data_IF_559033057840
#
_entry.id   IF_559033057840
#
_cell.length_a   1.000
_cell.length_b   1.000
_cell.length_c   1.000
_cell.angle_alpha   90.00
_cell.angle_beta   90.00
_cell.angle_gamma   90.00
#
_symmetry.space_group_name_H-M   'P 1'
#
loop_
_entity.id
_entity.type
_entity.pdbx_description
1 polymer ?
#
# COMPACT_ATOMS: atom_id res chain seq x y z
N UNK A 1 16.45 -23.07 -27.25
CA UNK A 1 16.44 -22.07 -26.33
C UNK A 1 17.02 -20.48 -26.74
N UNK A 2 17.19 -20.09 -27.47
CA UNK A 2 17.62 -18.64 -28.03
C UNK A 2 17.82 -17.88 -26.63
N UNK A 3 19.63 -17.46 -26.52
CA UNK A 3 20.06 -16.90 -25.25
C UNK A 3 19.42 -15.52 -25.59
N UNK A 4 19.07 -14.70 -24.61
CA UNK A 4 18.50 -13.46 -24.44
C UNK A 4 19.77 -12.72 -24.85
N UNK A 5 19.65 -11.16 -25.72
CA UNK A 5 20.89 -10.02 -25.84
C UNK A 5 20.81 -9.83 -24.24
N UNK A 6 22.34 -8.52 -24.47
CA UNK A 6 22.49 -8.13 -23.76
C UNK A 6 21.46 -6.63 -23.42
N UNK A 7 21.08 -6.17 -24.56
CA UNK A 7 19.91 -5.13 -23.85
C UNK A 7 18.73 -5.99 -23.18
N UNK A 8 18.11 -7.03 -23.79
CA UNK A 8 17.39 -7.82 -23.52
C UNK A 8 17.32 -7.66 -21.70
N UNK A 9 18.62 -8.54 -21.31
CA UNK A 9 18.81 -8.24 -19.63
C UNK A 9 19.05 -7.15 -18.72
N UNK A 10 19.80 -6.34 -19.58
CA UNK A 10 19.31 -4.37 -19.00
C UNK A 10 18.35 -3.97 -18.84
N UNK A 11 17.75 -4.27 -19.97
CA UNK A 11 16.00 -3.98 -20.00
C UNK A 11 15.40 -4.53 -18.71
N UNK A 12 15.21 -5.56 -18.52
CA UNK A 12 15.21 -6.41 -17.80
C UNK A 12 15.23 -6.06 -15.91
N UNK A 13 16.77 -5.86 -15.87
CA UNK A 13 17.26 -4.86 -14.81
C UNK A 13 17.14 -3.75 -14.41
N UNK A 14 16.71 -2.80 -15.38
CA UNK A 14 15.70 -1.63 -15.43
C UNK A 14 14.64 -2.06 -14.85
N UNK A 15 13.89 -2.26 -15.24
CA UNK A 15 12.38 -2.95 -14.41
C UNK A 15 12.53 -2.99 -13.07
N UNK A 16 13.27 -3.88 -12.70
CA UNK A 16 13.24 -4.05 -11.58
C UNK A 16 13.95 -3.11 -10.46
N UNK A 17 14.73 -2.12 -11.04
CA UNK A 17 15.77 -1.01 -10.44
C UNK A 17 14.48 0.09 -9.98
N UNK A 18 13.42 0.27 -11.13
CA UNK A 18 12.39 1.23 -10.70
C UNK A 18 11.45 0.48 -10.03
N UNK A 19 11.40 -0.65 -10.11
CA UNK A 19 9.89 -1.85 -9.06
C UNK A 19 10.75 -1.18 -7.81
N UNK A 20 11.65 -1.48 -7.06
CA UNK A 20 12.78 -1.02 -6.47
C UNK A 20 12.62 0.30 -5.73
N UNK A 21 13.05 1.12 -7.14
CA UNK A 21 13.15 3.04 -5.88
C UNK A 21 11.47 3.06 -5.60
N UNK A 22 10.87 2.54 -6.76
CA UNK A 22 8.96 2.82 -6.37
C UNK A 22 8.53 2.67 -4.82
N UNK A 23 8.63 1.22 -4.14
CA UNK A 23 8.92 0.87 -3.16
C UNK A 23 9.34 0.91 -2.21
N UNK A 24 10.80 1.50 -2.09
CA UNK A 24 11.30 2.20 -1.16
C UNK A 24 11.11 3.35 -0.93
N UNK A 25 10.44 4.29 -1.98
CA UNK A 25 9.86 5.59 -1.60
C UNK A 25 8.37 5.58 -1.09
N UNK A 26 7.62 4.22 -1.39
CA UNK A 26 6.68 4.26 -0.89
C UNK A 26 6.72 3.85 0.91
N UNK A 27 7.74 3.02 0.86
CA UNK A 27 8.39 2.50 2.52
C UNK A 27 8.72 4.09 3.25
N UNK A 28 9.60 4.93 3.00
CA UNK A 28 9.79 5.72 3.10
C UNK A 28 9.40 6.93 4.00
N UNK A 29 7.64 7.40 3.06
CA UNK A 29 6.99 7.81 3.15
C UNK A 29 6.19 7.78 4.23
N UNK A 30 6.01 6.35 4.35
CA UNK A 30 5.42 5.24 5.71
C UNK A 30 6.17 6.36 6.75
N UNK A 31 7.33 5.92 6.72
CA UNK A 31 8.56 6.29 7.92
C UNK A 31 7.95 7.63 8.03
N UNK A 32 8.50 8.22 7.38
CA UNK A 32 8.38 9.95 7.60
C UNK A 32 7.00 10.37 7.66
N UNK A 33 5.72 9.97 7.48
CA UNK A 33 4.26 9.97 8.02
C UNK A 33 4.31 9.22 9.81
N UNK A 34 5.17 8.80 10.42
CA UNK A 34 4.98 7.68 11.37
C UNK A 34 4.19 6.48 11.41
N UNK A 35 4.06 5.91 10.85
CA UNK A 35 3.30 4.96 10.03
C UNK A 35 4.23 3.75 9.65
N UNK A 36 4.47 3.88 10.07
CA UNK A 36 6.07 2.67 9.90
C UNK A 36 5.72 1.16 10.09
N UNK A 37 4.38 1.00 11.31
CA UNK A 37 3.53 0.11 10.96
C UNK A 37 2.57 -0.46 9.89
N UNK A 38 2.53 0.05 9.00
CA UNK A 38 2.02 -0.11 7.59
C UNK A 38 2.72 -0.41 6.86
N UNK A 39 3.94 -0.53 6.76
CA UNK A 39 4.92 -1.62 5.88
C UNK A 39 5.00 -2.93 6.30
N UNK A 40 5.12 -3.41 5.33
CA UNK A 40 4.84 -5.22 5.13
C UNK A 40 6.41 -5.83 6.19
N UNK A 41 6.87 -5.79 6.72
CA UNK A 41 7.68 -6.14 7.15
C UNK A 41 7.50 -5.84 8.58
N UNK A 42 7.13 -4.85 9.21
CA UNK A 42 6.20 -4.62 10.14
C UNK A 42 5.22 -5.23 10.60
N UNK A 43 4.36 -5.48 9.58
CA UNK A 43 3.08 -6.35 9.57
C UNK A 43 3.86 -7.71 10.15
N UNK A 44 4.34 -8.52 9.43
CA UNK A 44 4.64 -9.83 9.66
C UNK A 44 5.37 -9.57 11.09
N UNK A 45 6.19 -8.54 11.48
CA UNK A 45 6.80 -8.64 12.99
C UNK A 45 5.63 -8.72 14.08
N UNK A 46 4.89 -7.57 13.53
CA UNK A 46 3.41 -8.10 14.37
C UNK A 46 2.96 -8.99 14.39
N UNK A 47 2.28 -9.70 13.43
CA UNK A 47 1.92 -10.98 13.35
C UNK A 47 2.35 -12.16 14.24
N UNK A 48 3.67 -12.41 13.97
CA UNK A 48 4.74 -13.10 14.77
C UNK A 48 4.62 -12.90 15.91
N UNK A 49 4.91 -11.78 16.71
CA UNK A 49 5.01 -11.44 17.75
C UNK A 49 3.69 -11.43 18.66
N UNK A 50 2.40 -11.39 18.09
CA UNK A 50 1.21 -11.26 18.95
C UNK A 50 0.83 -12.60 19.93
N UNK A 51 0.74 -13.29 19.62
CA UNK A 51 0.29 -14.37 20.63
C UNK A 51 1.51 -14.25 21.70
N UNK A 52 2.76 -14.06 21.48
CA UNK A 52 3.58 -13.87 22.57
C UNK A 52 3.43 -12.84 23.62
N UNK A 53 3.63 -11.89 23.20
CA UNK A 53 2.81 -10.18 23.85
C UNK A 53 1.85 -10.68 24.53
N UNK A 54 0.71 -11.08 23.97
CA UNK A 54 -0.78 -11.54 24.56
C UNK A 54 -0.80 -12.38 25.54
N UNK A 55 0.14 -13.20 25.56
CA UNK A 55 0.43 -14.54 26.70
C UNK A 55 0.96 -13.30 27.67
N UNK A 56 1.96 -12.72 27.61
CA UNK A 56 2.76 -12.03 29.23
C UNK A 56 1.79 -10.95 29.71
N UNK A 57 0.94 -10.36 28.62
CA UNK A 57 -0.12 -9.21 28.96
C UNK A 57 -0.67 -10.35 30.03
N UNK A 58 -1.43 -11.01 29.80
CA UNK A 58 -2.46 -12.15 30.42
C UNK A 58 -1.75 -12.31 31.86
N UNK A 59 -0.67 -12.81 31.39
CA UNK A 59 0.10 -13.07 33.25
C UNK A 59 0.40 -12.54 33.54
N UNK A 60 1.17 -10.94 33.10
CA UNK A 60 0.91 -10.06 34.09
C UNK A 60 -0.07 -9.36 34.82
N UNK A 61 -1.65 -9.55 34.19
CA UNK A 61 -2.75 -9.82 34.66
C UNK A 61 -2.97 -10.58 35.79
N UNK A 62 -3.06 -12.02 35.40
CA UNK A 62 -2.90 -13.04 36.44
C UNK A 62 -2.12 -12.87 37.65
N UNK A 63 -1.05 -12.42 37.57
CA UNK A 63 -0.31 -12.24 38.70
C UNK A 63 -0.52 -11.15 39.45
N UNK A 64 -1.17 -9.92 38.50
CA UNK A 64 -1.69 -8.88 39.95
C UNK A 64 -2.93 -9.48 40.29
N UNK A 65 -3.47 -10.46 40.11
CA UNK A 65 -5.01 -10.72 40.69
C UNK A 65 -5.08 -11.97 41.60
N UNK A 66 -3.64 -12.85 41.87
CA UNK A 66 -3.06 -14.26 41.94
C UNK A 66 -3.67 -13.93 43.61
N UNK A 67 -4.41 -13.45 44.03
CA UNK A 67 -4.27 -13.37 45.90
C UNK A 67 -3.68 -12.86 46.79
N UNK A 68 -2.73 -12.06 45.89
CA UNK A 68 -1.44 -11.61 47.23
C UNK A 68 -1.89 -10.26 47.69
N UNK A 69 -2.22 -9.95 48.41
CA UNK A 69 -2.87 -8.90 49.95
C UNK A 69 -1.87 -7.86 49.72
N UNK A 70 -2.76 -6.74 48.67
CA UNK A 70 -1.39 -5.29 48.72
C UNK A 70 -2.55 -4.53 47.06
N UNK A 71 -2.12 -3.35 47.32
CA UNK A 71 -2.19 -2.57 45.85
C UNK A 71 -1.98 -3.17 44.86
N UNK A 72 -2.67 -3.37 44.32
CA UNK A 72 -2.69 -3.92 42.61
C UNK A 72 -2.24 -2.89 41.86
N UNK A 73 -0.90 -3.69 40.83
CA UNK A 73 -0.57 -3.08 39.43
C UNK A 73 -1.66 -2.25 38.84
N UNK A 74 -1.59 -0.70 38.62
CA UNK A 74 -2.59 -0.10 38.18
C UNK A 74 -2.28 -0.38 36.77
N UNK A 75 -1.16 -0.95 35.62
CA UNK A 75 -1.43 -1.17 34.16
C UNK A 75 -2.43 -3.02 34.26
N UNK A 76 -2.17 -3.30 35.27
CA UNK A 76 -3.25 -4.88 35.10
C UNK A 76 -4.72 -4.56 35.54
N UNK A 77 -4.74 -3.11 36.25
CA UNK A 77 -6.26 -2.90 36.68
C UNK A 77 -6.88 -2.36 35.36
N UNK A 78 -6.07 -1.49 34.75
CA UNK A 78 -6.55 -1.15 33.53
C UNK A 78 -6.77 -1.58 32.01
N UNK A 79 -5.92 -2.72 32.05
CA UNK A 79 -5.19 -4.06 30.64
C UNK A 79 -6.01 -4.68 31.45
N UNK A 80 -7.09 -5.24 32.44
CA UNK A 80 -8.36 -6.32 32.88
C UNK A 80 -9.45 -5.74 32.07
N UNK A 81 -9.52 -4.57 31.88
CA UNK A 81 -10.59 -3.77 30.88
C UNK A 81 -11.18 -4.44 29.89
N UNK A 82 -10.21 -4.93 29.19
CA UNK A 82 -10.33 -5.44 27.73
C UNK A 82 -10.80 -6.57 27.40
N UNK A 83 -11.75 -6.95 26.88
CA UNK A 83 -12.75 -8.26 26.56
C UNK A 83 -10.96 -8.93 25.29
N UNK A 84 -10.53 -8.51 24.85
CA UNK A 84 -9.62 -9.31 23.61
C UNK A 84 -8.35 -8.28 23.59
N UNK A 85 -6.89 -9.51 24.55
CA UNK A 85 -5.53 -8.54 24.12
C UNK A 85 -5.06 -8.89 23.42
N UNK A 86 -5.43 -9.18 22.63
CA UNK A 86 -4.41 -9.05 21.02
C UNK A 86 -4.88 -7.57 20.43
N UNK A 87 -6.30 -7.23 20.89
CA UNK A 87 -6.42 -5.95 20.53
C UNK A 87 -4.86 -4.90 20.91
N UNK A 88 -4.59 -4.89 22.67
CA UNK A 88 -3.46 -4.90 23.76
C UNK A 88 -2.33 -4.59 22.73
N UNK A 89 -2.10 -5.95 22.41
CA UNK A 89 -0.84 -5.96 21.91
C UNK A 89 -0.74 -5.65 20.21
N UNK A 90 -1.75 -5.77 19.76
CA UNK A 90 -1.49 -5.04 18.11
C UNK A 90 -1.38 -3.42 18.69
N UNK A 91 -2.37 -2.52 19.56
CA UNK A 91 -1.30 -0.97 19.45
C UNK A 91 -0.52 -0.78 20.28
N UNK A 92 0.19 -1.85 21.18
CA UNK A 92 1.64 -1.70 21.53
C UNK A 92 2.60 -1.93 20.81
N UNK A 93 3.04 -2.83 20.25
CA UNK A 93 3.29 -2.95 18.32
C UNK A 93 3.21 -2.07 17.89
N UNK A 94 1.60 -1.64 17.06
CA UNK A 94 1.66 -0.31 16.04
C UNK A 94 2.47 0.83 16.67
N UNK A 95 2.25 1.36 18.21
CA UNK A 95 2.84 2.72 18.05
C UNK A 95 4.19 2.48 18.33
N UNK A 96 5.04 1.17 19.10
CA UNK A 96 6.19 1.27 19.40
C UNK A 96 7.14 1.27 18.13
N UNK A 97 6.78 0.33 17.14
CA UNK A 97 7.49 0.34 15.79
C UNK A 97 7.01 1.93 15.02
N UNK A 98 6.07 2.63 15.10
CA UNK A 98 5.45 3.98 14.38
C UNK A 98 6.21 4.94 15.13
N UNK A 99 6.89 4.67 16.53
CA UNK A 99 7.22 6.12 17.51
C UNK A 99 9.52 5.96 17.33
N UNK A 100 9.30 4.18 17.17
CA UNK A 100 10.77 3.90 17.10
C UNK A 100 11.63 4.41 15.58
N UNK A 101 10.59 4.41 14.64
CA UNK A 101 10.96 5.38 13.34
C UNK A 101 11.53 7.05 13.39
N UNK A 102 10.41 7.38 14.36
CA UNK A 102 10.02 9.15 14.88
C UNK A 102 10.70 9.41 15.66
N UNK A 103 12.04 8.28 16.08
CA UNK A 103 13.08 8.71 17.34
C UNK A 103 12.11 9.42 18.33
N UNK A 104 10.98 9.14 18.66
CA UNK A 104 9.86 9.36 20.06
C UNK A 104 10.59 9.17 21.27
N UNK A 105 10.79 10.06 22.42
CA UNK A 105 11.19 9.52 23.50
C UNK A 105 10.74 8.17 24.35
N UNK A 106 10.76 7.68 25.11
CA UNK A 106 10.08 6.51 26.15
C UNK A 106 8.92 7.29 26.55
N UNK A 107 8.87 8.05 26.97
CA UNK A 107 7.83 8.75 27.96
C UNK A 107 6.99 9.19 26.91
N UNK A 108 6.89 9.83 25.60
CA UNK A 108 6.13 9.80 24.48
C UNK A 108 5.17 8.30 23.92
N UNK A 109 6.36 7.99 24.02
CA UNK A 109 5.65 6.35 23.42
C UNK A 109 4.69 6.04 23.94
N UNK A 110 4.81 5.68 25.47
CA UNK A 110 4.02 5.09 26.34
C UNK A 110 3.05 5.90 26.67
N UNK A 111 2.83 7.00 26.77
CA UNK A 111 1.70 8.38 26.77
C UNK A 111 0.77 7.77 25.05
N UNK A 112 1.83 7.39 24.38
CA UNK A 112 1.04 7.45 23.10
C UNK A 112 0.21 5.72 22.77
N UNK A 113 0.75 4.91 23.74
CA UNK A 113 0.07 3.61 24.04
C UNK A 113 -1.28 3.88 24.83
N UNK A 114 -0.88 4.54 25.52
CA UNK A 114 -2.23 4.63 26.72
C UNK A 114 -3.33 5.52 26.21
N UNK A 115 -3.12 6.83 25.27
CA UNK A 115 -4.09 6.66 25.28
C UNK A 115 -4.61 6.08 24.27
N UNK A 116 -4.07 5.43 23.17
CA UNK A 116 -4.83 5.28 22.00
C UNK A 116 -5.58 3.36 22.82
N UNK A 117 -5.30 2.92 24.00
CA UNK A 117 -5.78 2.05 24.33
C UNK A 117 -6.99 2.27 25.05
N UNK A 118 -7.09 3.75 25.69
CA UNK A 118 -8.53 4.20 26.16
C UNK A 118 -9.31 4.54 24.89
N UNK A 119 -8.29 5.42 24.10
CA UNK A 119 -9.22 5.29 22.76
C UNK A 119 -10.37 4.06 22.38
N UNK A 120 -9.93 2.86 22.39
CA UNK A 120 -10.19 2.10 22.32
C UNK A 120 -11.10 1.15 22.78
N UNK A 121 -11.13 1.45 24.30
CA UNK A 121 -11.98 1.40 25.04
C UNK A 121 -13.37 1.91 25.05
N UNK A 122 -13.47 3.21 25.14
CA UNK A 122 -14.25 4.23 24.78
C UNK A 122 -14.99 4.35 23.24
N UNK A 123 -14.80 3.83 22.39
CA UNK A 123 -15.18 3.44 21.16
C UNK A 123 -15.65 2.08 21.10
N UNK A 124 -15.21 1.03 21.81
CA UNK A 124 -15.84 -0.40 22.14
C UNK A 124 -17.18 -0.06 22.83
N UNK A 125 -16.97 0.86 23.67
CA UNK A 125 -18.34 1.62 24.58
C UNK A 125 -18.78 2.02 23.77
N UNK A 126 -18.70 2.87 22.76
CA UNK A 126 -19.79 3.74 22.24
C UNK A 126 -20.17 3.06 21.12
N UNK A 127 -19.72 2.01 20.38
CA UNK A 127 -20.38 1.12 19.53
C UNK A 127 -21.09 -0.04 20.62
N UNK A 128 -21.11 -0.31 21.60
CA UNK A 128 -22.04 -1.43 22.66
C UNK A 128 -23.26 -0.30 22.36
N UNK A 129 -23.33 0.69 23.04
CA UNK A 129 -24.21 1.41 23.67
C UNK A 129 -25.46 2.10 22.06
N UNK A 130 -24.55 2.43 21.05
CA UNK A 130 -25.22 2.84 19.92
C UNK A 130 -24.60 2.38 18.68
N UNK A 131 -24.41 1.14 18.32
CA UNK A 131 -24.18 0.40 17.07
C UNK A 131 -24.09 1.40 15.91
N UNK A 132 -25.80 1.62 15.73
CA UNK A 132 -26.41 2.34 14.18
C UNK A 132 -25.42 3.62 14.05
N UNK A 133 -25.65 4.33 15.15
CA UNK A 133 -25.13 5.74 15.28
C UNK A 133 -23.28 5.68 15.10
N UNK A 134 -22.78 4.44 15.96
CA UNK A 134 -21.10 4.68 15.40
C UNK A 134 -20.68 4.26 13.78
N UNK A 135 -20.88 2.73 13.81
CA UNK A 135 -21.30 2.42 12.12
C UNK A 135 -22.04 4.10 10.86
N UNK A 136 -22.37 4.39 11.44
CA UNK A 136 -22.96 5.51 10.33
C UNK A 136 -21.74 6.72 10.22
N UNK A 137 -21.36 6.66 11.51
CA UNK A 137 -19.93 8.20 11.10
C UNK A 137 -18.52 6.91 10.91
N UNK A 138 -18.47 5.84 11.19
CA UNK A 138 -17.61 4.98 10.25
C UNK A 138 -17.45 4.81 9.15
N UNK A 139 -18.71 5.00 8.47
CA UNK A 139 -18.76 4.99 6.98
C UNK A 139 -18.84 6.13 6.69
N UNK A 140 -19.19 7.40 7.35
CA UNK A 140 -19.10 8.62 6.83
C UNK A 140 -17.40 9.04 6.80
N UNK A 141 -16.69 8.43 7.66
CA UNK A 141 -15.36 9.01 7.79
C UNK A 141 -14.42 7.63 7.07
N UNK A 142 -15.12 6.86 6.17
CA UNK A 142 -14.44 5.60 5.64
C UNK A 142 -13.05 6.31 4.54
N UNK A 143 -13.49 7.07 3.50
CA UNK A 143 -12.59 7.28 2.76
C UNK A 143 -11.49 8.55 3.42
N UNK A 144 -11.67 8.61 4.60
CA UNK A 144 -10.25 10.00 5.15
C UNK A 144 -9.43 9.39 5.65
N UNK A 145 -8.18 9.95 5.36
CA UNK A 145 -7.29 9.32 5.52
C UNK A 145 -6.47 9.78 6.84
N UNK A 146 -7.08 11.07 7.76
CA UNK A 146 -7.15 11.87 8.28
C UNK A 146 -7.60 11.37 9.99
N UNK A 147 -6.64 10.36 10.59
CA UNK A 147 -6.77 10.07 11.68
C UNK A 147 -7.54 11.02 12.92
N UNK A 148 -6.97 11.84 13.26
CA UNK A 148 -7.31 12.48 13.99
C UNK A 148 -8.14 13.60 13.67
N UNK A 149 -9.14 13.92 12.67
CA UNK A 149 -10.59 14.05 12.22
C UNK A 149 -11.38 12.81 12.88
N UNK A 150 -11.33 11.50 12.24
CA UNK A 150 -12.63 10.43 12.79
C UNK A 150 -12.34 10.34 14.21
N UNK A 151 -11.21 10.70 14.92
CA UNK A 151 -11.20 10.87 16.55
C UNK A 151 -11.87 11.62 17.15
N UNK A 152 -12.07 13.36 16.29
CA UNK A 152 -12.64 14.03 16.52
C UNK A 152 -14.18 13.77 16.78
N UNK A 153 -14.82 13.23 15.37
CA UNK A 153 -15.67 13.48 14.90
C UNK A 153 -16.34 12.20 15.89
N UNK A 154 -15.73 11.12 15.71
CA UNK A 154 -16.58 10.30 16.96
C UNK A 154 -16.44 10.56 18.44
N UNK A 155 -15.99 11.43 19.22
CA UNK A 155 -15.62 12.02 20.42
C UNK A 155 -17.32 13.06 20.12
N UNK A 156 -16.76 13.97 19.37
CA UNK A 156 -18.34 14.67 19.46
C UNK A 156 -19.63 14.30 19.21
N UNK A 157 -19.90 13.34 18.25
CA UNK A 157 -20.72 12.69 18.34
C UNK A 157 -21.62 11.92 19.69
N UNK A 158 -20.46 11.19 20.18
CA UNK A 158 -20.41 10.90 21.66
C UNK A 158 -21.13 11.58 22.57
N UNK A 159 -20.21 12.63 22.78
CA UNK A 159 -20.22 13.96 23.39
C UNK A 159 -22.18 14.37 23.54
N UNK A 160 -22.40 14.42 21.80
CA UNK A 160 -23.73 15.15 21.47
C UNK A 160 -24.89 13.79 22.14
N UNK A 161 -24.40 12.59 21.87
CA UNK A 161 -25.61 11.81 22.44
C UNK A 161 -25.61 11.28 24.10
N UNK A 162 -24.84 12.47 25.01
CA UNK A 162 -24.29 12.31 26.35
C UNK A 162 -24.08 11.01 26.93
N UNK A 163 -23.18 9.71 26.07
CA UNK A 163 -22.21 9.25 26.39
C UNK A 163 -21.53 9.36 26.74
N UNK A 164 -21.26 9.50 28.38
CA UNK A 164 -19.96 9.78 29.14
C UNK A 164 -19.32 8.61 29.07
N UNK A 165 -17.82 9.24 28.99
CA UNK A 165 -16.76 8.16 29.82
C UNK A 165 -15.47 8.95 30.84
N UNK A 166 -15.22 7.85 31.37
CA UNK A 166 -13.74 8.04 32.51
C UNK A 166 -12.76 8.32 31.98
N UNK A 167 -12.01 9.21 31.67
CA UNK A 167 -10.88 9.23 31.33
C UNK A 167 -9.63 8.69 32.49
N UNK A 168 -8.38 7.87 31.98
CA UNK A 168 -7.41 7.36 32.45
C UNK A 168 -6.71 8.27 33.51
N UNK A 169 -6.74 9.68 32.99
CA UNK A 169 -5.92 10.98 33.57
C UNK A 169 -4.47 10.37 32.67
N UNK A 170 -3.59 11.08 32.77
CA UNK A 170 -1.99 11.19 32.33
C UNK A 170 -1.17 10.20 32.87
N UNK A 171 -1.17 10.36 34.23
CA UNK A 171 -0.30 9.38 34.83
C UNK A 171 -0.79 7.91 34.69
N UNK A 172 -1.73 7.83 34.39
CA UNK A 172 -2.44 6.24 34.37
C UNK A 172 -2.24 5.94 33.12
N UNK A 173 -2.10 6.43 32.04
CA UNK A 173 -1.62 6.25 30.55
C UNK A 173 -0.71 5.97 30.14
N UNK A 174 0.82 7.11 31.40
CA UNK A 174 1.72 6.23 31.37
C UNK A 174 2.41 5.10 32.06
N UNK A 175 1.55 4.73 33.07
CA UNK A 175 1.99 3.91 33.95
C UNK A 175 1.59 2.60 32.85
N UNK A 176 0.72 2.37 32.43
CA UNK A 176 -0.15 1.33 31.63
C UNK A 176 1.05 1.04 29.99
N UNK A 177 1.03 2.40 29.41
CA UNK A 177 2.12 2.61 28.24
C UNK A 177 3.72 1.73 29.03
N UNK A 178 4.42 2.75 29.89
CA UNK A 178 5.25 1.63 30.47
C UNK A 178 5.48 0.29 30.14
N UNK A 179 4.62 -0.05 30.75
CA UNK A 179 4.56 -1.60 31.14
C UNK A 179 4.80 -2.23 30.48
N UNK A 180 3.84 -1.67 29.33
CA UNK A 180 4.04 -2.64 28.30
C UNK A 180 5.14 -2.31 27.41
N UNK A 181 6.15 -1.44 27.14
CA UNK A 181 7.04 -0.95 26.96
C UNK A 181 8.18 -2.35 27.69
N UNK A 182 7.92 -1.96 28.82
CA UNK A 182 8.74 -3.38 29.57
C UNK A 182 8.71 -4.83 28.90
N UNK A 183 7.18 -5.11 28.89
CA UNK A 183 7.12 -6.77 28.44
C UNK A 183 7.54 -6.57 27.00
N UNK A 184 7.43 -5.52 26.49
CA UNK A 184 8.15 -5.79 24.90
C UNK A 184 9.73 -5.68 24.40
N UNK A 185 10.22 -5.52 25.59
CA UNK A 185 11.75 -5.19 25.98
C UNK A 185 12.59 -6.39 26.79
N UNK A 186 11.86 -6.69 27.52
CA UNK A 186 12.21 -7.78 28.46
C UNK A 186 12.10 -9.03 27.93
N UNK A 187 10.69 -9.33 27.37
CA UNK A 187 10.49 -11.17 27.10
C UNK A 187 10.65 -11.27 25.28
N UNK A 188 10.08 -10.46 24.09
CA UNK A 188 10.36 -10.04 23.41
C UNK A 188 11.79 -10.04 23.11
N UNK A 189 12.42 -8.95 23.83
CA UNK A 189 13.62 -8.56 23.11
C UNK A 189 14.02 -8.19 21.66
N UNK A 190 12.62 -7.15 21.82
CA UNK A 190 12.76 -6.36 20.09
C UNK A 190 12.99 -4.81 20.09
N UNK A 191 13.25 -4.44 21.73
CA UNK A 191 13.32 -3.08 21.42
C UNK A 191 14.87 -3.29 22.52
N UNK A 192 15.42 -2.32 22.63
CA UNK A 192 16.69 -1.50 23.87
C UNK A 192 16.07 0.17 24.68
N UNK A 193 16.22 0.15 25.60
CA UNK A 193 16.24 1.54 25.65
C UNK A 193 17.54 1.89 25.71
N UNK A 194 17.66 3.69 25.01
CA UNK A 194 19.13 4.54 25.21
C UNK A 194 19.09 5.50 25.55
N UNK A 195 19.36 6.22 26.14
CA UNK A 195 19.59 7.41 26.99
C UNK A 195 20.83 8.80 25.85
N UNK A 196 19.78 9.69 25.15
CA UNK A 196 20.41 10.58 24.51
C UNK A 196 20.46 11.89 25.25
N UNK A 197 22.33 12.51 25.72
CA UNK A 197 22.14 13.84 26.20
C UNK A 197 22.11 15.06 25.28
N UNK A 198 20.83 15.55 24.91
CA UNK A 198 21.14 17.30 24.59
C UNK A 198 21.27 18.34 25.32
N UNK A 199 22.07 19.14 25.44
CA UNK A 199 22.88 20.06 26.45
C UNK A 199 22.30 19.47 27.57
N UNK A 200 21.68 20.45 28.11
CA UNK A 200 21.30 19.51 29.78
C UNK A 200 20.22 18.95 30.32
N UNK A 201 19.50 18.51 28.89
CA UNK A 201 18.51 16.94 29.49
C UNK A 201 18.94 15.95 28.94
N UNK A 202 18.93 14.98 29.65
CA UNK A 202 18.80 13.36 29.30
C UNK A 202 17.53 12.92 29.12
N UNK A 203 17.46 12.44 28.08
CA UNK A 203 16.02 11.81 27.33
C UNK A 203 16.43 10.13 27.10
N UNK A 204 15.24 9.36 27.56
CA UNK A 204 15.78 8.19 26.98
C UNK A 204 14.55 7.76 25.79
N UNK A 205 15.07 6.70 24.47
CA UNK A 205 14.32 6.68 23.46
C UNK A 205 14.50 5.17 23.45
N UNK A 206 13.79 4.66 22.63
CA UNK A 206 13.70 3.83 22.61
C UNK A 206 14.15 2.91 20.91
N UNK A 207 14.94 1.90 20.88
CA UNK A 207 15.51 1.54 19.24
C UNK A 207 14.89 -0.26 19.50
N UNK A 208 15.25 -0.47 17.93
CA UNK A 208 15.07 -1.76 17.72
C UNK A 208 16.66 -2.63 18.11
N UNK A 209 16.80 -3.72 18.18
CA UNK A 209 17.51 -4.77 18.50
C UNK A 209 18.35 -5.10 17.12
N UNK A 210 19.64 -5.15 17.14
CA UNK A 210 20.34 -5.51 15.88
C UNK A 210 19.58 -6.52 15.17
N UNK A 211 19.25 -7.83 15.82
CA UNK A 211 18.63 -8.91 15.45
C UNK A 211 17.15 -8.05 14.55
N UNK A 212 16.42 -7.35 15.20
CA UNK A 212 15.42 -6.90 14.27
C UNK A 212 15.61 -5.91 13.29
N UNK A 213 16.84 -5.03 13.79
CA UNK A 213 17.03 -4.17 12.59
C UNK A 213 17.90 -5.04 11.10
N UNK A 214 18.27 -6.28 11.46
CA UNK A 214 18.60 -6.63 10.24
C UNK A 214 17.15 -7.75 9.68
N UNK A 215 16.48 -8.03 10.29
CA UNK A 215 15.37 -8.21 9.88
C UNK A 215 14.68 -7.64 9.29
N UNK A 216 14.65 -5.84 9.64
CA UNK A 216 13.30 -5.38 8.82
C UNK A 216 14.49 -4.65 7.83
N UNK A 217 15.96 -4.60 7.79
CA UNK A 217 16.78 -4.53 6.05
C UNK A 217 16.24 -5.24 5.50
N UNK A 218 16.61 -6.75 5.98
CA UNK A 218 16.44 -8.25 4.70
C UNK A 218 14.73 -7.89 4.42
N UNK A 219 13.92 -7.97 5.41
CA UNK A 219 12.61 -7.44 4.84
C UNK A 219 12.14 -6.71 3.62
N UNK A 220 12.78 -5.32 3.96
CA UNK A 220 12.64 -4.22 2.91
C UNK A 220 13.54 -4.67 1.75
N UNK A 221 14.71 -5.15 1.48
CA UNK A 221 15.37 -6.04 0.99
C UNK A 221 14.86 -7.11 -0.01
N UNK A 222 14.36 -7.79 0.32
CA UNK A 222 13.35 -8.91 -0.15
C UNK A 222 12.10 -8.40 -0.93
N UNK A 223 11.09 -7.53 -0.13
CA UNK A 223 10.47 -6.95 -1.46
C UNK A 223 10.19 -5.67 -1.71
N UNK A 224 11.35 -5.53 -2.31
CA UNK A 224 11.72 -4.39 -3.34
C UNK A 224 12.16 -5.41 -4.90
N UNK A 225 12.32 -6.70 -4.58
CA UNK A 225 12.57 -7.60 -5.73
C UNK A 225 11.08 -7.98 -6.07
N UNK A 226 10.18 -8.01 -5.67
CA UNK A 226 8.99 -8.40 -5.14
C UNK A 226 7.52 -8.19 -6.40
N UNK A 227 7.91 -6.78 -6.83
CA UNK A 227 6.51 -5.99 -7.70
C UNK A 227 7.50 -5.15 -9.09
N UNK A 228 7.78 -5.87 -9.83
CA UNK A 228 8.26 -5.43 -10.77
C UNK A 228 7.31 -4.05 -11.88
N UNK A 229 7.59 -3.40 -12.23
CA UNK A 229 6.62 -2.39 -13.89
C UNK A 229 6.53 -3.08 -14.97
N UNK A 230 6.43 -4.33 -15.43
CA UNK A 230 6.61 -5.03 -16.21
C UNK A 230 6.54 -4.06 -17.97
N UNK A 231 7.61 -4.06 -18.52
CA UNK A 231 7.60 -3.61 -19.90
C UNK A 231 7.92 -4.68 -21.42
N UNK A 232 7.39 -4.72 -22.31
CA UNK A 232 7.49 -5.25 -23.70
C UNK A 232 9.27 -5.65 -23.96
N UNK A 233 9.56 -7.36 -24.01
CA UNK A 233 10.53 -7.45 -24.32
C UNK A 233 11.21 -6.89 -25.70
N UNK A 234 12.19 -6.56 -25.83
CA UNK A 234 12.99 -6.77 -26.83
C UNK A 234 13.09 -7.60 -27.78
N UNK A 235 13.19 -9.00 -27.29
CA UNK A 235 13.92 -9.92 -27.92
C UNK A 235 12.28 -10.87 -27.81
N UNK A 236 12.21 -11.88 -28.46
CA UNK A 236 11.10 -13.37 -28.24
C UNK A 236 11.04 -13.43 -26.60
N UNK A 237 10.22 -13.53 -26.23
CA UNK A 237 10.00 -14.09 -24.49
C UNK A 237 10.48 -15.65 -24.48
N UNK A 238 10.34 -16.07 -23.75
CA UNK A 238 10.78 -17.54 -23.24
C UNK A 238 9.25 -18.13 -23.50
N UNK A 239 9.12 -19.66 -24.51
CA UNK A 239 7.91 -20.31 -24.32
C UNK A 239 7.36 -20.42 -22.92
N UNK A 240 6.19 -20.42 -22.92
CA UNK A 240 5.38 -21.42 -21.64
C UNK A 240 6.08 -23.23 -21.75
N UNK A 241 6.63 -23.42 -20.59
CA UNK A 241 6.85 -24.48 -20.36
C UNK A 241 6.24 -25.47 -19.50
N UNK A 242 5.80 -24.81 -18.38
CA UNK A 242 4.81 -24.61 -17.56
C UNK A 242 3.92 -23.01 -17.02
N UNK A 243 3.34 -23.43 -15.83
CA UNK A 243 2.38 -22.44 -14.98
C UNK A 243 3.20 -21.37 -14.67
N UNK A 244 4.99 -21.91 -14.29
CA UNK A 244 5.98 -21.08 -13.49
C UNK A 244 7.11 -20.83 -14.37
N UNK A 245 7.11 -21.50 -15.65
CA UNK A 245 8.38 -21.49 -16.36
C UNK A 245 7.87 -20.89 -17.88
N UNK A 246 8.18 -19.75 -18.02
CA UNK A 246 8.29 -18.89 -19.33
C UNK A 246 8.19 -17.71 -19.57
N UNK A 247 7.80 -16.84 -20.31
CA UNK A 247 7.79 -15.35 -20.55
C UNK A 247 9.32 -14.43 -20.42
N UNK A 248 9.72 -13.33 -18.95
CA UNK A 248 10.89 -12.69 -19.00
C UNK A 248 12.19 -14.23 -18.83
N UNK A 249 13.30 -13.52 -19.28
CA UNK A 249 14.12 -14.32 -18.68
C UNK A 249 14.60 -14.36 -17.35
N UNK A 250 15.01 -13.15 -16.73
CA UNK A 250 15.21 -12.95 -16.02
C UNK A 250 14.40 -13.67 -14.00
N UNK A 251 15.34 -14.66 -13.32
CA UNK A 251 14.42 -14.76 -12.46
C UNK A 251 13.50 -13.95 -11.19
N UNK A 252 14.09 -12.67 -11.30
CA UNK A 252 13.52 -11.63 -10.37
C UNK A 252 11.83 -10.90 -11.31
N UNK A 253 11.62 -11.59 -12.59
CA UNK A 253 10.64 -11.00 -13.74
C UNK A 253 9.70 -12.30 -13.46
N UNK A 254 9.79 -13.55 -12.86
CA UNK A 254 9.42 -14.59 -12.77
C UNK A 254 7.44 -14.01 -12.54
N UNK A 255 7.11 -14.38 -14.27
CA UNK A 255 5.28 -14.46 -13.81
C UNK A 255 4.96 -15.78 -13.87
N UNK A 256 3.33 -15.98 -13.85
CA UNK A 256 3.34 -17.47 -13.84
C UNK A 256 2.01 -17.47 -15.69
N UNK A 257 1.65 -18.51 -15.54
CA UNK A 257 0.95 -18.31 -17.35
C UNK A 257 -0.50 -18.55 -16.61
N UNK A 258 -0.36 -18.28 -15.46
CA UNK A 258 -1.90 -18.36 -15.12
C UNK A 258 -2.05 -17.01 -13.63
N UNK A 259 -2.65 -16.03 -14.01
CA UNK A 259 -2.95 -15.06 -12.89
C UNK A 259 -3.87 -15.13 -11.96
N UNK A 260 -3.52 -16.01 -11.01
CA UNK A 260 -4.47 -16.19 -9.50
C UNK A 260 -3.26 -15.85 -8.71
N UNK A 261 -3.74 -15.66 -7.03
CA UNK A 261 -2.97 -15.78 -5.40
C UNK A 261 -3.11 -17.07 -5.16
N UNK A 262 -4.15 -17.91 -5.64
CA UNK A 262 -5.36 -19.26 -5.33
C UNK A 262 -4.43 -19.97 -5.49
N UNK A 263 -3.42 -20.79 -4.28
CA UNK A 263 -2.61 -21.90 -4.46
C UNK A 263 -3.51 -22.97 -4.42
N UNK A 264 -5.08 -23.12 -3.94
CA UNK A 264 -5.30 -24.83 -4.01
C UNK A 264 -5.52 -24.40 -6.00
N UNK A 265 -6.12 -23.59 -6.62
CA UNK A 265 -5.94 -23.61 -7.77
C UNK A 265 -5.17 -23.79 -8.83
N UNK A 266 -3.82 -23.55 -8.60
CA UNK A 266 -2.31 -23.30 -8.97
C UNK A 266 -2.01 -24.80 -9.18
N UNK A 267 -2.36 -25.68 -7.74
CA UNK A 267 -2.30 -26.71 -7.65
C UNK A 267 -2.99 -27.95 -8.54
N UNK A 268 -4.08 -27.66 -8.28
CA UNK A 268 -5.04 -28.73 -9.37
C UNK A 268 -4.74 -28.28 -10.87
N UNK A 269 -4.43 -26.94 -11.46
CA UNK A 269 -3.89 -27.13 -12.57
C UNK A 269 -2.67 -27.47 -12.70
N UNK A 270 -1.76 -27.28 -12.17
CA UNK A 270 -0.42 -28.58 -12.11
C UNK A 270 -0.66 -30.06 -12.62
N UNK A 271 -1.92 -30.31 -11.94
CA UNK A 271 -2.28 -31.94 -12.30
C UNK A 271 -3.01 -32.50 -13.82
N UNK A 272 -3.32 -30.89 -14.53
CA UNK A 272 -4.02 -30.91 -16.05
C UNK A 272 -3.47 -30.92 -16.84
N UNK A 273 -3.91 -31.31 -18.07
CA UNK A 273 -2.83 -30.97 -19.28
C UNK A 273 -2.72 -29.78 -20.04
N UNK A 274 -2.34 -28.86 -19.83
CA UNK A 274 -2.08 -27.38 -20.01
C UNK A 274 -1.74 -27.59 -21.53
N UNK A 275 -0.95 -28.33 -22.09
CA UNK A 275 0.32 -28.15 -23.35
C UNK A 275 -0.30 -27.48 -23.95
N UNK A 276 -1.61 -27.70 -24.73
CA UNK A 276 -2.06 -26.55 -25.64
C UNK A 276 -3.07 -25.47 -25.40
N UNK A 277 -2.96 -25.24 -23.86
CA UNK A 277 -2.62 -23.61 -23.44
C UNK A 277 -1.97 -23.19 -23.21
N UNK A 278 -0.27 -23.44 -22.92
CA UNK A 278 0.83 -23.02 -23.34
C UNK A 278 1.13 -22.54 -24.26
N UNK A 279 0.78 -23.63 -25.50
CA UNK A 279 1.21 -23.40 -26.55
C UNK A 279 0.71 -22.20 -27.41
N UNK A 280 -0.55 -22.40 -26.83
CA UNK A 280 -1.41 -20.75 -27.31
C UNK A 280 -1.20 -19.51 -26.81
N UNK A 281 -0.37 -19.88 -24.99
CA UNK A 281 0.58 -18.39 -25.13
C UNK A 281 1.93 -18.14 -25.73
N UNK A 282 2.53 -19.12 -25.79
CA UNK A 282 4.03 -18.91 -26.80
C UNK A 282 3.58 -18.51 -27.96
N UNK A 283 2.65 -19.08 -29.13
CA UNK A 283 2.39 -18.48 -30.12
C UNK A 283 2.07 -17.12 -30.19
N UNK A 284 1.25 -16.32 -29.07
CA UNK A 284 1.14 -14.84 -28.74
C UNK A 284 2.06 -14.24 -28.67
N UNK A 285 3.24 -14.74 -27.45
CA UNK A 285 4.43 -13.77 -27.56
C UNK A 285 5.46 -14.01 -28.46
N UNK A 286 5.28 -14.92 -29.76
CA UNK A 286 5.94 -14.69 -30.86
C UNK A 286 5.43 -13.43 -31.74
N UNK A 287 4.60 -12.90 -31.90
CA UNK A 287 4.04 -12.02 -32.17
C UNK A 287 4.64 -10.96 -32.22
N UNK A 288 5.34 -10.20 -33.10
CA UNK A 288 6.28 -8.86 -33.13
C UNK A 288 5.78 -7.70 -33.36
N UNK A 289 5.58 -6.49 -32.41
CA UNK A 289 5.16 -5.80 -32.61
C UNK A 289 6.02 -4.75 -32.94
N UNK A 290 5.85 -3.45 -33.64
CA UNK A 290 6.77 -1.95 -33.81
C UNK A 290 5.70 -1.11 -33.08
N UNK A 291 5.97 0.09 -32.78
CA UNK A 291 5.38 1.97 -32.66
C UNK A 291 4.51 1.94 -33.61
N UNK A 292 3.73 2.53 -33.71
CA UNK A 292 3.03 3.38 -34.98
C UNK A 292 3.55 4.90 -34.31
N UNK A 293 4.82 5.15 -35.82
CA UNK A 293 5.15 6.52 -35.43
C UNK A 293 4.51 7.52 -35.26
N UNK A 294 3.43 7.60 -36.22
CA UNK A 294 2.10 9.13 -36.84
C UNK A 294 1.49 8.59 -36.00
N UNK A 295 0.92 7.66 -34.96
CA UNK A 295 0.29 8.15 -33.67
C UNK A 295 0.82 9.03 -32.63
N UNK A 296 2.50 8.31 -32.39
CA UNK A 296 3.19 8.60 -31.25
C UNK A 296 3.53 10.39 -31.61
N UNK A 297 3.95 10.78 -33.16
CA UNK A 297 4.53 11.97 -33.44
C UNK A 297 3.23 13.01 -33.23
N UNK A 298 1.99 12.27 -33.55
CA UNK A 298 0.50 13.09 -33.61
C UNK A 298 -0.02 13.27 -31.74
N UNK A 299 0.25 11.75 -30.96
CA UNK A 299 -0.12 12.31 -29.12
C UNK A 299 1.32 12.88 -28.88
N UNK A 300 2.36 12.99 -29.03
CA UNK A 300 3.38 14.24 -28.43
C UNK A 300 2.89 15.59 -29.23
N UNK A 301 2.33 15.70 -30.17
CA UNK A 301 2.33 16.91 -30.74
C UNK A 301 0.89 17.29 -30.40
N UNK A 302 0.53 16.64 -29.98
CA UNK A 302 -1.41 17.20 -28.96
C UNK A 302 -0.88 17.41 -27.64
N UNK A 303 0.20 16.71 -27.18
CA UNK A 303 0.45 16.89 -25.62
C UNK A 303 1.20 17.95 -25.54
N UNK A 304 2.20 18.20 -26.58
CA UNK A 304 3.15 19.60 -26.23
C UNK A 304 2.37 21.14 -26.56
N UNK A 305 1.51 20.56 -28.03
CA UNK A 305 0.46 22.16 -27.96
C UNK A 305 -1.18 21.93 -27.22
N UNK A 306 -1.02 21.19 -26.61
CA UNK A 306 -2.35 21.21 -25.20
C UNK A 306 -3.82 20.97 -25.77
N UNK A 307 -3.88 20.09 -27.19
CA UNK A 307 -4.55 20.19 -28.01
C UNK A 307 -5.39 18.75 -26.87
N UNK A 308 -6.74 19.15 -26.82
CA UNK A 308 -7.58 17.97 -26.65
C UNK A 308 -8.28 17.14 -27.54
N UNK A 309 -8.30 15.57 -27.66
CA UNK A 309 -8.24 15.40 -28.44
C UNK A 309 -8.47 13.68 -28.12
N UNK A 310 -9.62 12.89 -27.79
CA UNK A 310 -9.95 11.90 -27.28
C UNK A 310 -9.31 11.50 -25.67
N UNK A 311 -8.45 10.72 -25.62
CA UNK A 311 -8.13 10.93 -24.32
C UNK A 311 -6.71 11.58 -23.77
N UNK A 312 -6.57 12.62 -24.61
CA UNK A 312 -5.84 13.54 -24.49
C UNK A 312 -6.47 14.86 -23.75
N UNK A 313 -6.45 15.02 -23.24
CA UNK A 313 -7.14 15.85 -21.55
C UNK A 313 -6.08 17.25 -21.47
N UNK A 314 -6.85 18.04 -20.96
CA UNK A 314 -5.65 19.55 -20.34
C UNK A 314 -5.15 19.13 -19.54
N UNK A 315 -3.80 20.11 -19.53
CA UNK A 315 -3.57 19.83 -18.48
C UNK A 315 -3.47 20.72 -17.23
N UNK A 316 -4.10 21.82 -17.33
CA UNK A 316 -4.40 22.64 -16.40
C UNK A 316 -5.63 22.28 -15.57
N UNK A 317 -5.28 22.54 -14.09
CA UNK A 317 -6.34 22.69 -13.04
C UNK A 317 -7.52 23.33 -13.01
N UNK A 318 -8.45 22.54 -12.93
CA UNK A 318 -9.70 23.40 -12.74
C UNK A 318 -9.63 23.82 -11.79
N UNK A 319 -10.18 25.84 -11.70
CA UNK A 319 -10.25 26.47 -10.66
C UNK A 319 -11.06 26.17 -9.96
N UNK A 320 -10.96 26.43 -8.42
CA UNK A 320 -12.45 25.68 -7.24
C UNK A 320 -13.19 27.16 -7.85
N UNK A 321 -14.57 27.17 -7.18
CA UNK A 321 -15.53 28.07 -7.30
C UNK A 321 -15.43 29.11 -6.18
N UNK A 322 -15.35 30.08 -6.83
CA UNK A 322 -15.72 31.37 -6.10
C UNK A 322 -15.91 30.84 -5.01
N UNK A 323 -15.42 31.47 -3.42
CA UNK A 323 -16.26 31.56 -1.74
C UNK A 323 -17.20 32.35 -2.19
N UNK A 324 -18.36 32.24 -1.45
CA UNK A 324 -19.31 33.31 -1.06
C UNK A 324 -19.07 34.33 -0.32
N UNK A 325 -19.47 35.48 -0.42
CA UNK A 325 -19.34 36.54 0.38
C UNK A 325 -19.76 36.36 2.10
N UNK A 326 -20.74 35.21 2.04
CA UNK A 326 -21.40 34.57 3.14
C UNK A 326 -20.46 33.55 4.18
N UNK A 327 -19.74 32.61 3.45
CA UNK A 327 -19.59 31.41 3.36
C UNK A 327 -19.03 30.75 4.92
N UNK A 328 -19.14 32.54 5.98
CA UNK A 328 -18.70 31.50 6.95
C UNK A 328 -19.78 32.62 8.77
N UNK A 329 -21.09 32.64 7.97
CA UNK A 329 -22.29 32.66 8.28
C UNK A 329 -23.64 32.00 7.95
N UNK A 330 -23.50 32.06 6.74
CA UNK A 330 -24.43 30.86 6.12
C UNK A 330 -23.94 29.60 5.88
N UNK A 331 -24.91 28.89 6.54
CA UNK A 331 -24.89 27.17 6.32
C UNK A 331 -24.63 26.67 5.29
N UNK A 332 -25.56 27.17 4.47
CA UNK A 332 -26.03 25.92 3.07
C UNK A 332 -25.61 27.03 2.32
N UNK A 333 -24.74 28.14 1.95
CA UNK A 333 -23.61 28.46 0.94
C UNK A 333 -22.54 27.75 1.18
N UNK A 334 -22.21 27.92 2.65
CA UNK A 334 -20.99 26.77 2.70
C UNK A 334 -21.37 25.28 2.21
N UNK A 335 -22.09 24.50 2.24
CA UNK A 335 -22.89 23.37 2.04
C UNK A 335 -22.72 23.14 0.76
N UNK A 336 -23.30 24.01 -0.18
CA UNK A 336 -23.60 23.99 -1.32
C UNK A 336 -21.37 24.60 -2.11
N UNK A 337 -20.93 25.13 -1.60
CA UNK A 337 -19.67 25.71 -1.90
C UNK A 337 -18.91 24.27 -1.66
N UNK A 338 -18.60 23.70 -0.69
CA UNK A 338 -17.95 22.19 -0.37
C UNK A 338 -18.63 21.74 -1.39
N UNK A 339 -19.78 21.34 -1.62
CA UNK A 339 -20.05 20.15 -2.93
C UNK A 339 -19.22 20.68 -4.11
N UNK A 340 -19.49 21.64 -4.70
CA UNK A 340 -19.13 22.24 -5.88
C UNK A 340 -17.40 21.99 -5.82
N UNK A 341 -16.83 22.18 -4.52
CA UNK A 341 -15.44 22.23 -4.87
C UNK A 341 -14.95 20.71 -4.53
N UNK A 342 -15.75 19.98 -4.18
CA UNK A 342 -15.53 18.26 -4.12
C UNK A 342 -15.82 18.06 -5.72
N UNK A 343 -16.78 18.11 -6.60
CA UNK A 343 -16.74 18.04 -7.90
C UNK A 343 -15.51 17.87 -8.31
N UNK A 344 -15.21 19.43 -8.38
CA UNK A 344 -13.92 20.36 -9.15
C UNK A 344 -12.46 19.28 -8.25
N UNK A 345 -12.17 19.30 -7.25
CA UNK A 345 -11.23 18.02 -6.67
C UNK A 345 -11.52 16.79 -7.12
N UNK A 346 -12.50 16.09 -7.54
CA UNK A 346 -12.37 15.21 -7.72
C UNK A 346 -12.24 14.86 -9.33
N UNK A 347 -12.84 15.61 -10.00
CA UNK A 347 -12.48 15.78 -11.20
C UNK A 347 -10.79 16.18 -11.78
N UNK A 348 -10.22 16.95 -11.11
CA UNK A 348 -8.53 17.25 -10.90
C UNK A 348 -7.81 16.34 -10.39
N UNK A 349 -8.59 15.37 -9.66
CA UNK A 349 -7.82 13.97 -9.28
C UNK A 349 -7.71 12.66 -10.04
N UNK A 350 -9.31 12.86 -11.12
CA UNK A 350 -9.17 11.85 -12.32
C UNK A 350 -8.33 12.10 -13.40
N UNK A 351 -8.47 13.49 -13.76
CA UNK A 351 -7.62 13.99 -14.62
C UNK A 351 -6.21 13.93 -15.02
N UNK A 352 -5.74 14.14 -13.61
CA UNK A 352 -3.96 13.65 -12.39
C UNK A 352 -3.82 12.36 -13.08
N UNK A 353 -4.96 11.09 -12.66
CA UNK A 353 -4.26 10.10 -13.40
C UNK A 353 -4.79 9.54 -14.91
N UNK A 354 -5.20 10.08 -15.46
CA UNK A 354 -5.32 10.05 -17.24
C UNK A 354 -3.84 10.94 -17.62
N UNK A 355 -3.70 11.89 -16.99
CA UNK A 355 -1.91 12.43 -17.57
C UNK A 355 -1.09 11.74 -17.54
N UNK A 356 -1.12 11.18 -15.98
CA UNK A 356 -0.02 10.24 -16.12
C UNK A 356 0.00 9.31 -16.69
N UNK A 357 -1.04 8.70 -17.33
CA UNK A 357 -1.21 7.19 -18.02
C UNK A 357 -0.77 7.85 -19.31
N UNK A 358 -1.26 8.97 -19.99
CA UNK A 358 -0.95 9.41 -21.20
C UNK A 358 0.74 9.24 -21.49
N UNK A 359 1.51 10.00 -20.60
CA UNK A 359 3.10 10.50 -19.83
C UNK A 359 3.35 8.92 -20.08
N UNK A 360 3.15 8.48 -19.60
CA UNK A 360 3.24 6.81 -19.27
C UNK A 360 3.33 5.83 -20.75
N UNK A 361 2.29 6.13 -21.82
CA UNK A 361 2.63 5.35 -22.81
C UNK A 361 3.25 6.62 -23.58
N UNK A 362 3.17 7.84 -24.06
CA UNK A 362 4.88 8.69 -24.80
C UNK A 362 5.88 8.29 -24.15
N UNK A 363 6.60 8.29 -22.98
CA UNK A 363 7.81 7.90 -22.60
C UNK A 363 8.50 6.20 -22.70
N UNK A 364 7.23 5.45 -23.11
CA UNK A 364 7.21 4.23 -23.00
C UNK A 364 7.50 3.95 -24.51
N UNK A 365 6.69 4.32 -25.58
CA UNK A 365 6.60 4.47 -26.75
C UNK A 365 7.66 5.18 -27.56
N UNK A 366 8.25 6.00 -26.86
CA UNK A 366 9.44 6.67 -27.21
C UNK A 366 10.79 5.98 -27.09
N UNK A 367 10.39 4.74 -25.87
CA UNK A 367 11.75 4.20 -26.03
C UNK A 367 11.55 2.72 -27.11
N UNK A 368 10.17 2.24 -27.64
CA UNK A 368 10.33 1.64 -28.14
C UNK A 368 10.38 1.99 -29.80
N UNK A 369 10.48 3.11 -30.35
CA UNK A 369 10.56 3.68 -31.13
C UNK A 369 11.53 3.50 -32.31
N UNK A 370 11.03 2.68 -33.62
CA UNK A 370 12.48 2.02 -34.92
C UNK A 370 12.56 0.81 -34.20
N UNK A 371 12.30 0.45 -32.85
CA UNK A 371 12.46 -0.77 -32.41
C UNK A 371 10.88 -2.09 -32.57
N UNK A 372 12.02 -3.64 -32.69
CA UNK A 372 10.85 -4.75 -32.70
C UNK A 372 10.32 -5.31 -31.22
N UNK A 373 9.58 -5.30 -30.69
CA UNK A 373 9.10 -5.70 -29.31
C UNK A 373 8.53 -6.61 -29.46
N UNK A 374 8.04 -7.25 -27.87
CA UNK A 374 7.04 -8.83 -27.65
C UNK A 374 6.27 -8.51 -26.61
N UNK A 375 5.19 -9.05 -26.10
CA UNK A 375 4.44 -9.04 -25.36
C UNK A 375 4.71 -10.29 -24.42
N UNK A 376 5.15 -10.23 -22.89
CA UNK A 376 4.66 -11.76 -22.55
C UNK A 376 2.94 -11.74 -22.27
N UNK A 377 2.55 -12.69 -22.48
CA UNK A 377 0.84 -12.95 -22.36
C UNK A 377 0.90 -13.83 -20.93
N UNK A 378 0.04 -14.15 -20.26
CA UNK A 378 -0.75 -15.13 -18.83
C UNK A 378 -2.36 -15.27 -19.30
N UNK A 379 -2.92 -16.27 -18.69
CA UNK A 379 -4.37 -16.02 -18.76
C UNK A 379 -4.83 -15.50 -17.33
N UNK A 380 -5.94 -15.22 -17.45
CA UNK A 380 -6.42 -15.00 -16.08
C UNK A 380 -7.05 -15.97 -15.60
N UNK A 381 -7.68 -16.49 -14.74
CA UNK A 381 -8.17 -17.64 -13.46
C UNK A 381 -9.58 -18.21 -14.36
N UNK A 382 -9.91 -17.43 -15.89
CA UNK A 382 -11.49 -17.50 -16.59
C UNK A 382 -10.81 -18.11 -17.58
N UNK A 383 -9.48 -18.19 -17.93
CA UNK A 383 -8.69 -18.59 -19.42
C UNK A 383 -8.69 -17.67 -20.34
N UNK A 384 -8.90 -15.99 -19.83
CA UNK A 384 -8.79 -15.22 -21.23
C UNK A 384 -7.42 -14.96 -21.02
N UNK A 385 -6.87 -14.85 -22.05
CA UNK A 385 -5.24 -14.36 -22.38
C UNK A 385 -5.12 -12.70 -22.18
N UNK A 386 -4.09 -12.02 -21.64
CA UNK A 386 -3.44 -11.20 -21.18
C UNK A 386 -2.08 -10.81 -21.35
N UNK A 387 -1.72 -9.80 -21.64
CA UNK A 387 -0.75 -9.16 -21.55
C UNK A 387 -0.01 -9.18 -20.08
N UNK A 388 0.90 -9.21 -20.15
CA UNK A 388 1.99 -9.29 -18.39
C UNK A 388 2.50 -7.51 -18.41
N UNK A 389 2.42 -6.94 -19.41
CA UNK A 389 2.83 -5.56 -19.34
C UNK A 389 1.85 -4.46 -19.04
N UNK A 390 2.42 -3.29 -18.45
CA UNK A 390 1.50 -2.65 -17.60
C UNK A 390 1.26 -1.77 -18.62
N UNK A 391 -0.13 -0.92 -19.00
CA UNK A 391 -0.50 0.09 -19.43
C UNK A 391 -0.09 0.09 -21.10
N UNK A 392 1.29 -0.13 -21.89
CA UNK A 392 1.46 -0.37 -22.94
C UNK A 392 1.82 -1.82 -23.80
N UNK A 393 0.20 -2.20 -23.90
CA UNK A 393 -0.22 -2.99 -24.69
C UNK A 393 -1.31 -2.76 -25.55
N UNK A 394 -1.26 -4.10 -27.15
CA UNK A 394 -2.50 -4.02 -27.68
C UNK A 394 -3.84 -4.23 -27.01
N UNK A 395 -4.25 -4.66 -25.80
CA UNK A 395 -5.73 -4.70 -25.20
C UNK A 395 -5.42 -3.49 -24.39
N UNK A 396 -4.50 -2.47 -23.94
CA UNK A 396 -5.12 -1.41 -23.52
C UNK A 396 -5.95 -0.36 -23.63
N UNK A 397 -5.88 0.84 -23.51
CA UNK A 397 -6.78 1.64 -23.96
C UNK A 397 -6.54 2.10 -25.42
N UNK A 398 -7.56 2.91 -26.22
CA UNK A 398 -7.72 3.46 -27.25
C UNK A 398 -6.20 3.38 -27.98
N UNK A 399 -5.72 4.70 -27.10
CA UNK A 399 -4.16 5.47 -27.19
C UNK A 399 -3.02 4.39 -27.48
N UNK A 400 -3.16 3.09 -26.21
CA UNK A 400 -2.16 2.15 -26.25
C UNK A 400 -2.05 1.34 -27.92
N UNK A 401 -3.31 0.76 -27.87
CA UNK A 401 -3.96 0.54 -28.73
C UNK A 401 -3.55 0.69 -30.55
N UNK A 402 -3.59 1.83 -30.62
CA UNK A 402 -3.63 2.79 -31.86
C UNK A 402 -1.93 3.08 -32.14
N UNK A 403 -1.04 2.94 -31.25
CA UNK A 403 0.66 2.85 -30.57
C UNK A 403 1.34 1.47 -31.37
N UNK A 404 -0.14 0.78 -31.05
CA UNK A 404 0.88 -1.08 -31.33
C UNK A 404 0.53 -1.12 -32.83
N UNK A 405 1.51 -1.81 -34.08
CA UNK A 405 1.12 -2.40 -35.15
C UNK A 405 2.07 -3.32 -35.50
N UNK A 406 1.73 -4.66 -36.28
CA UNK A 406 2.28 -5.72 -36.43
C UNK A 406 3.95 -5.38 -36.90
N UNK A 407 4.70 -5.76 -36.77
CA UNK A 407 6.21 -5.56 -37.10
C UNK A 407 6.34 -5.81 -38.74
N UNK A 408 5.83 -7.26 -38.90
CA UNK A 408 5.30 -7.70 -40.43
C UNK A 408 4.23 -7.67 -40.31
N UNK A 409 4.19 -6.57 -41.58
CA UNK A 409 2.42 -6.68 -42.88
C UNK A 409 2.41 -7.55 -43.29
N UNK A 410 1.34 -7.59 -43.96
CA UNK A 410 0.64 -8.35 -44.89
C UNK A 410 -0.28 -7.41 -46.20
N UNK A 411 0.26 -7.38 -47.51
CA UNK A 411 -0.23 -6.77 -48.69
C UNK A 411 -1.59 -7.27 -48.64
N UNK A 412 -2.45 -5.91 -48.48
CA UNK A 412 -3.83 -6.59 -48.83
C UNK A 412 -4.30 -6.92 -50.39
N UNK A 413 -4.03 -8.16 -50.57
CA UNK A 413 -4.97 -8.13 -51.94
C UNK A 413 -6.09 -8.15 -52.45
N UNK A 414 -6.23 -7.32 -53.12
CA UNK A 414 -7.49 -6.87 -53.88
C UNK A 414 -8.47 -7.67 -53.77
N UNK A 415 -9.82 -8.08 -53.09
CA UNK A 415 -10.83 -8.47 -53.30
C UNK A 415 -11.31 -8.79 -54.50
N UNK A 416 -11.61 -9.07 -55.36
CA UNK A 416 -12.25 -9.05 -57.09
C UNK A 416 -13.35 -9.05 -56.36
#
# INVERSE_FOLDING_TARGET
MTEPSERQLELEQSICSIAAYNKLSKQNRNIEKGRESCNYYARNLIEAGLDKLTKEIDKHIQEAFSGKVGAKAVSAIFLKKFSDLDVVSFIAFKVIIDNVSQVKTTTQTALKIGQMLEDELRFTSFEEQDKKHYDNIKNHTRDTNHEGYKKRLMVYHMNKKGHTYEEWGRTNKLKVGLKLIEIVMLKLRMIKLINRRNKNKTTSHIIFTEVYMDYIRKGRANRIAAYPIYLPCLDEPRPWTSIYEGGYYTYRLKTKAIKTNDKAYLKSAQEQDLTTSLRALSLAQQTAWTVNKFVLETLVYCWEERIEVGACIDRELAELPTKPLDIDTNKESRKEWRYLASLIHDMNAHNRVKRYQILTLIDTAKKYDGEKFFHVYQFDFTGRMYPVTAHFHPQGNDIARALHIFHKGAEIKNKQ
#
